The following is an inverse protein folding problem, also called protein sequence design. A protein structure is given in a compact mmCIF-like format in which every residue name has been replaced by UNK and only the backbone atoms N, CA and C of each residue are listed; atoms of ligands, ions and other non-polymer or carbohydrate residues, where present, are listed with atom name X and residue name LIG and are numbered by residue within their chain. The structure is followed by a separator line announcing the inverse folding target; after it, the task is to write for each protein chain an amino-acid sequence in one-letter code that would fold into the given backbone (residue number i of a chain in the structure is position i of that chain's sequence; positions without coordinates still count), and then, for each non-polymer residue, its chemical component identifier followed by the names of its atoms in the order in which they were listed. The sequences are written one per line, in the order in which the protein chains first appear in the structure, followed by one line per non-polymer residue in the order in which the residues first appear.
data_IF_002743670557
#
_entry.id   IF_002743670557
#
_cell.length_a   1.000
_cell.length_b   1.000
_cell.length_c   1.000
_cell.angle_alpha   90.00
_cell.angle_beta   90.00
_cell.angle_gamma   90.00
#
_symmetry.space_group_name_H-M   'P 1'
#
loop_
_entity.id
_entity.type
_entity.pdbx_description
1 polymer ?
#
# COMPACT_ATOMS: atom_id res chain seq x y z
N UNK A 1 10.50 13.57 9.94
CA UNK A 1 9.17 15.09 10.47
C UNK A 1 9.47 16.49 10.39
N UNK A 2 9.05 17.27 9.91
CA UNK A 2 9.04 18.60 10.09
C UNK A 2 7.60 19.03 10.54
N UNK A 3 7.73 19.91 11.31
CA UNK A 3 6.75 20.97 11.68
C UNK A 3 7.00 21.48 10.77
N UNK A 4 5.70 22.49 10.33
CA UNK A 4 5.78 24.54 9.57
C UNK A 4 5.24 25.05 10.73
N UNK A 5 6.17 26.10 10.65
CA UNK A 5 5.43 27.59 11.50
C UNK A 5 6.08 28.37 10.94
N UNK A 6 4.95 29.30 10.21
CA UNK A 6 5.06 30.42 9.07
C UNK A 6 5.83 29.50 8.11
N UNK A 7 6.82 30.32 7.66
CA UNK A 7 7.61 30.41 6.62
C UNK A 7 9.08 29.02 6.77
N UNK A 8 9.13 28.38 8.40
CA UNK A 8 10.07 27.63 8.49
C UNK A 8 9.49 26.73 8.53
N UNK A 9 10.17 25.50 8.01
CA UNK A 9 10.34 23.85 8.92
C UNK A 9 11.41 23.58 9.90
N UNK A 10 10.58 23.39 10.81
CA UNK A 10 11.20 22.90 12.35
C UNK A 10 11.04 21.14 12.04
N UNK A 11 12.53 20.71 12.42
CA UNK A 11 12.55 18.82 11.98
C UNK A 11 12.57 18.70 13.67
N UNK A 12 11.19 17.89 13.76
CA UNK A 12 10.66 17.35 15.64
C UNK A 12 10.92 15.79 15.50
N UNK A 13 10.52 15.07 14.38
CA UNK A 13 11.14 13.52 14.69
C UNK A 13 12.11 13.11 13.44
N UNK A 14 13.48 12.11 14.18
CA UNK A 14 13.73 11.33 13.29
C UNK A 14 13.02 9.91 13.17
N UNK A 15 12.52 9.36 12.33
CA UNK A 15 11.85 7.78 12.42
C UNK A 15 13.60 7.09 12.14
N UNK A 16 13.51 6.14 12.62
CA UNK A 16 14.86 5.40 12.71
C UNK A 16 14.60 3.71 12.67
N UNK A 17 14.76 2.45 11.63
CA UNK A 17 13.89 1.89 11.67
C UNK A 17 14.32 0.63 10.49
N UNK A 18 14.38 1.40 9.45
CA UNK A 18 14.84 0.85 7.68
C UNK A 18 16.52 0.59 8.52
N UNK A 19 16.56 -0.75 8.01
CA UNK A 19 17.88 -0.91 7.63
C UNK A 19 18.23 -0.66 5.99
N UNK A 20 17.46 -0.64 5.11
CA UNK A 20 17.79 -0.51 3.88
C UNK A 20 17.00 1.24 3.49
N UNK A 21 17.57 1.97 2.43
CA UNK A 21 17.25 2.83 2.10
C UNK A 21 15.45 3.51 1.76
N UNK A 22 15.20 4.15 2.38
CA UNK A 22 13.61 4.23 1.65
C UNK A 22 13.34 4.51 0.76
N UNK A 23 12.31 3.73 0.36
CA UNK A 23 11.92 4.34 -1.12
C UNK A 23 10.65 4.73 -0.85
N UNK A 24 9.09 4.59 -0.49
CA UNK A 24 8.41 5.15 -0.24
C UNK A 24 7.64 5.42 0.82
N UNK A 25 6.54 6.32 0.73
CA UNK A 25 6.29 6.82 2.38
C UNK A 25 4.99 7.55 2.03
N UNK A 26 3.49 6.90 2.99
CA UNK A 26 2.51 7.38 2.84
C UNK A 26 1.62 7.88 4.12
N UNK A 27 0.90 8.87 4.64
CA UNK A 27 0.30 8.99 5.47
C UNK A 27 -1.10 8.85 5.95
N UNK A 28 -1.63 7.85 6.87
CA UNK A 28 -3.25 8.04 6.91
C UNK A 28 -3.58 8.92 8.47
N UNK A 29 -3.96 10.20 7.75
CA UNK A 29 -3.94 11.55 8.66
C UNK A 29 -5.41 10.98 9.43
N UNK A 30 -5.87 9.96 9.38
CA UNK A 30 -7.26 10.21 10.09
C UNK A 30 -6.95 9.45 11.50
N UNK A 31 -6.13 8.69 11.51
CA UNK A 31 -5.50 7.87 12.67
C UNK A 31 -4.13 7.88 13.16
N UNK A 32 -3.34 8.82 12.48
CA UNK A 32 -1.96 9.46 12.78
C UNK A 32 -0.97 7.86 12.99
N UNK A 33 -0.33 7.28 11.53
CA UNK A 33 -0.18 6.63 11.09
C UNK A 33 0.34 6.74 9.65
N UNK A 34 2.02 6.65 10.00
CA UNK A 34 2.90 6.68 8.72
C UNK A 34 2.64 5.09 8.03
N UNK A 35 3.80 4.94 6.97
CA UNK A 35 4.28 3.65 6.35
C UNK A 35 4.85 3.92 5.50
N UNK A 36 6.49 3.15 5.85
CA UNK A 36 7.15 3.61 4.72
C UNK A 36 8.03 2.06 4.45
N UNK A 37 8.25 2.36 3.32
CA UNK A 37 8.99 1.14 2.25
C UNK A 37 10.61 1.18 2.49
N UNK A 38 11.20 0.15 2.24
CA UNK A 38 12.51 0.38 1.60
C UNK A 38 12.88 -0.80 0.89
N UNK A 39 13.99 -0.87 0.10
CA UNK A 39 14.26 -1.29 -1.22
C UNK A 39 14.75 -3.06 -0.93
N UNK A 40 14.45 -3.24 0.15
CA UNK A 40 13.98 -4.61 0.60
C UNK A 40 12.56 -5.31 0.68
N UNK A 41 12.91 -6.08 1.69
CA UNK A 41 11.18 -6.85 1.68
C UNK A 41 10.37 -6.04 2.90
N UNK A 42 11.24 -5.34 3.15
CA UNK A 42 10.35 -4.60 4.66
C UNK A 42 9.76 -3.20 4.51
N UNK A 43 8.26 -2.92 5.38
CA UNK A 43 7.91 -1.99 5.34
C UNK A 43 7.94 -1.78 7.20
N UNK A 44 7.95 -0.72 7.62
CA UNK A 44 7.19 0.29 8.61
C UNK A 44 6.41 0.69 8.62
N UNK A 45 5.39 0.16 9.92
CA UNK A 45 4.44 0.93 10.22
C UNK A 45 4.70 1.52 11.25
N UNK A 46 4.63 3.11 11.38
CA UNK A 46 4.48 4.38 12.53
C UNK A 46 3.62 4.49 13.04
N UNK A 47 3.12 3.97 14.27
CA UNK A 47 2.37 4.56 15.06
C UNK A 47 2.86 5.69 16.23
N UNK A 48 1.88 6.83 16.22
CA UNK A 48 2.16 7.63 17.23
C UNK A 48 2.23 7.51 18.79
N UNK A 49 3.04 7.44 19.71
CA UNK A 49 2.82 7.08 21.08
C UNK A 49 2.62 8.24 21.93
N UNK A 50 1.33 8.54 22.12
CA UNK A 50 0.80 9.66 22.94
C UNK A 50 1.54 10.02 24.31
N UNK A 51 1.84 9.02 24.65
CA UNK A 51 2.32 9.29 26.44
C UNK A 51 3.68 9.01 26.16
N UNK A 52 4.76 8.57 24.91
CA UNK A 52 5.93 9.23 25.27
C UNK A 52 6.18 10.22 24.16
N UNK A 53 5.30 10.67 23.74
CA UNK A 53 5.34 12.07 22.96
C UNK A 53 6.12 11.43 21.45
N UNK A 54 5.99 10.40 20.81
CA UNK A 54 7.28 9.83 19.68
C UNK A 54 6.55 8.71 19.02
N UNK A 55 7.14 8.10 18.29
CA UNK A 55 6.78 7.60 17.07
C UNK A 55 7.52 5.71 17.73
N UNK A 56 6.44 4.87 16.98
CA UNK A 56 6.89 3.53 17.57
C UNK A 56 6.72 3.08 15.88
N UNK A 57 8.28 2.06 15.56
CA UNK A 57 7.92 1.25 14.37
C UNK A 57 7.79 0.06 14.72
N UNK A 58 6.34 -0.62 13.67
CA UNK A 58 6.07 -1.97 13.14
C UNK A 58 6.60 -2.43 12.28
N UNK A 59 7.14 -3.41 12.16
CA UNK A 59 8.07 -4.35 10.91
C UNK A 59 7.08 -5.18 9.92
N UNK A 60 6.86 -4.96 9.00
CA UNK A 60 6.11 -6.08 8.23
C UNK A 60 6.69 -6.31 7.40
N UNK A 61 6.99 -7.70 7.17
CA UNK A 61 7.54 -8.23 5.71
C UNK A 61 6.56 -8.24 4.87
N UNK A 62 7.36 -7.92 3.65
CA UNK A 62 6.50 -8.13 2.69
C UNK A 62 7.20 -9.31 1.77
N UNK A 63 5.70 -9.66 0.93
CA UNK A 63 6.04 -11.04 -0.04
C UNK A 63 7.30 -10.46 -1.04
N UNK A 64 6.99 -9.41 -1.81
CA UNK A 64 7.75 -8.77 -2.69
C UNK A 64 8.28 -7.55 -2.39
N UNK A 65 9.59 -7.49 -3.05
CA UNK A 65 10.35 -5.75 -3.06
C UNK A 65 9.14 -4.81 -3.17
N UNK A 66 9.28 -3.53 -2.97
CA UNK A 66 8.37 -2.73 -3.18
C UNK A 66 9.08 -2.07 -4.36
N UNK A 67 8.14 -1.55 -5.14
CA UNK A 67 7.97 -1.05 -6.35
C UNK A 67 8.07 0.47 -6.37
N UNK A 68 7.96 1.50 -4.99
CA UNK A 68 8.04 2.77 -4.90
C UNK A 68 6.56 3.65 -4.80
N UNK A 69 5.52 2.41 -5.05
CA UNK A 69 3.99 3.11 -4.55
C UNK A 69 3.03 2.33 -3.36
N UNK A 70 3.15 3.25 -2.42
CA UNK A 70 2.45 2.98 -1.31
C UNK A 70 0.97 4.07 -1.36
N UNK A 71 -0.05 3.49 -0.55
CA UNK A 71 -1.36 3.81 -0.56
C UNK A 71 -2.20 3.47 0.63
N UNK A 72 -2.64 4.19 1.69
CA UNK A 72 -3.20 3.19 2.80
C UNK A 72 -4.79 3.74 2.24
N UNK A 73 -5.45 2.72 2.98
CA UNK A 73 -6.83 2.58 1.93
C UNK A 73 -8.12 3.87 2.57
N UNK A 74 -8.79 3.90 2.36
CA UNK A 74 -9.73 5.24 2.77
C UNK A 74 -9.82 5.23 4.07
N UNK A 75 -9.95 4.13 4.29
CA UNK A 75 -10.72 3.63 6.14
C UNK A 75 -9.53 3.43 6.83
N UNK A 76 -8.23 3.81 6.10
CA UNK A 76 -6.77 3.53 6.92
C UNK A 76 -6.64 2.08 7.80
N UNK A 77 -7.39 1.40 7.58
CA UNK A 77 -7.20 -0.48 8.06
C UNK A 77 -6.36 -1.30 7.41
N UNK A 78 -6.22 -0.85 6.22
CA UNK A 78 -4.99 -1.58 5.41
C UNK A 78 -4.31 -0.64 4.27
N UNK A 79 -3.23 -0.62 3.58
CA UNK A 79 -2.26 -0.17 2.96
C UNK A 79 -2.11 -1.07 1.83
N UNK A 80 -1.73 -0.83 0.51
CA UNK A 80 -1.15 -1.21 -0.54
C UNK A 80 0.27 -0.58 -1.31
N UNK A 81 1.34 -1.95 -1.28
CA UNK A 81 2.47 -1.25 -2.02
C UNK A 81 2.44 -2.42 -3.06
N UNK A 82 2.90 -1.73 -4.36
CA UNK A 82 3.22 -2.38 -5.27
C UNK A 82 4.62 -2.97 -5.32
N UNK A 83 4.95 -3.99 -6.39
CA UNK A 83 6.02 -4.74 -6.56
C UNK A 83 5.97 -4.87 -8.05
N UNK A 84 7.04 -5.59 -8.47
CA UNK A 84 7.67 -5.51 -10.06
C UNK A 84 6.43 -7.22 -10.53
N UNK A 85 5.88 -7.64 -9.59
CA UNK A 85 5.04 -8.62 -10.43
C UNK A 85 3.45 -8.83 -9.56
N UNK A 86 3.35 -7.64 -9.18
CA UNK A 86 1.82 -7.72 -7.93
C UNK A 86 1.93 -6.34 -7.02
N UNK A 87 0.73 -6.80 -6.06
CA UNK A 87 0.72 -5.78 -5.21
C UNK A 87 1.02 -6.66 -3.54
N UNK A 88 1.64 -5.81 -3.09
CA UNK A 88 1.48 -6.52 -1.07
C UNK A 88 -0.09 -5.82 -0.52
N UNK A 89 -0.81 -6.09 0.08
CA UNK A 89 -1.74 -5.77 0.45
C UNK A 89 -1.46 -6.41 2.30
N UNK A 90 -1.18 -5.46 2.88
CA UNK A 90 -0.59 -4.90 4.18
C UNK A 90 -2.34 -4.98 5.15
N UNK A 91 -2.39 -5.65 6.40
CA UNK A 91 -3.53 -5.23 7.21
C UNK A 91 -3.43 -5.63 8.66
N UNK A 92 -3.88 -5.12 9.70
CA UNK A 92 -3.32 -5.33 10.88
C UNK A 92 -4.69 -6.45 11.29
N UNK A 93 -4.04 -7.47 12.05
CA UNK A 93 -5.20 -8.56 12.85
C UNK A 93 -4.90 -7.95 14.08
N UNK A 94 -5.86 -7.45 14.51
CA UNK A 94 -6.32 -7.18 16.19
C UNK A 94 -6.10 -8.46 17.01
N UNK A 95 -6.70 -9.55 16.59
CA UNK A 95 -6.33 -10.42 17.48
C UNK A 95 -5.05 -11.07 17.91
N UNK A 96 -4.07 -10.92 16.98
CA UNK A 96 -2.64 -11.20 17.18
C UNK A 96 -1.83 -9.91 17.23
N UNK A 97 -2.31 -8.92 17.35
CA UNK A 97 -1.58 -7.86 17.52
C UNK A 97 -0.50 -7.27 16.58
N UNK A 98 -0.80 -7.89 14.91
CA UNK A 98 0.67 -7.98 13.96
C UNK A 98 0.41 -7.72 12.78
N UNK A 99 0.74 -7.37 12.01
CA UNK A 99 0.56 -6.68 10.72
C UNK A 99 0.78 -8.19 9.38
N UNK A 100 -0.29 -8.54 8.91
CA UNK A 100 0.01 -9.44 7.87
C UNK A 100 -0.06 -8.92 6.28
N UNK A 101 0.78 -9.92 5.61
CA UNK A 101 1.12 -9.13 4.57
C UNK A 101 0.37 -10.62 2.96
N UNK A 102 -0.90 -10.19 2.37
CA UNK A 102 -1.13 -10.84 1.21
C UNK A 102 -0.75 -10.44 0.24
N UNK A 103 -0.51 -11.34 -0.83
CA UNK A 103 0.43 -11.34 -2.18
C UNK A 103 -0.71 -11.35 -2.90
N UNK A 104 -1.19 -10.39 -4.32
CA UNK A 104 -1.76 -10.32 -5.68
C UNK A 104 -1.22 -10.40 -6.76
N UNK A 105 -0.59 -11.48 -6.79
CA UNK A 105 0.43 -11.75 -8.06
C UNK A 105 -0.48 -11.06 -9.56
N UNK A 106 0.46 -10.30 -10.38
CA UNK A 106 0.09 -10.59 -11.83
C UNK A 106 0.37 -11.15 -12.44
N UNK A 107 -0.22 -12.10 -12.90
CA UNK A 107 0.48 -13.26 -13.98
C UNK A 107 -0.49 -12.99 -15.27
N UNK A 108 0.05 -12.05 -16.57
CA UNK A 108 -0.24 -11.94 -17.25
C UNK A 108 0.63 -12.42 -18.91
N UNK A 109 0.17 -13.59 -19.36
CA UNK A 109 0.43 -14.71 -19.99
C UNK A 109 0.82 -13.64 -21.79
N UNK A 110 0.47 -12.62 -21.66
CA UNK A 110 0.37 -11.83 -22.67
C UNK A 110 1.56 -11.20 -22.63
N UNK A 111 2.20 -10.60 -21.48
CA UNK A 111 3.70 -9.91 -21.40
C UNK A 111 4.70 -10.76 -21.65
N UNK A 112 5.16 -10.05 -23.10
CA UNK A 112 6.66 -10.87 -23.02
C UNK A 112 7.64 -11.15 -22.75
N UNK A 113 7.71 -10.25 -21.54
CA UNK A 113 9.10 -9.37 -20.62
C UNK A 113 8.70 -10.01 -19.18
N UNK A 114 9.94 -10.61 -18.63
CA UNK A 114 9.90 -10.82 -17.25
C UNK A 114 8.86 -9.71 -16.32
N UNK A 115 8.14 -9.70 -14.96
CA UNK A 115 7.64 -8.86 -14.15
C UNK A 115 8.08 -7.59 -14.31
N UNK A 116 6.93 -6.41 -14.66
CA UNK A 116 7.30 -5.17 -14.91
C UNK A 116 7.05 -4.13 -13.66
N UNK A 117 7.57 -3.32 -13.49
CA UNK A 117 7.92 -2.44 -12.50
C UNK A 117 6.07 -1.80 -12.90
N UNK A 118 5.11 -1.47 -10.88
CA UNK A 118 4.03 -1.13 -10.99
C UNK A 118 4.24 0.06 -10.52
N UNK A 119 4.68 1.44 -11.12
CA UNK A 119 4.76 2.34 -10.70
C UNK A 119 3.34 2.88 -9.87
N UNK A 120 2.28 2.80 -10.18
CA UNK A 120 1.10 3.39 -9.05
C UNK A 120 0.37 2.62 -9.27
N UNK A 121 -0.44 3.08 -8.03
CA UNK A 121 -1.71 2.44 -7.06
C UNK A 121 -2.55 3.12 -6.89
N UNK A 122 -3.92 2.96 -7.04
CA UNK A 122 -5.03 3.85 -6.11
C UNK A 122 -6.56 2.92 -5.55
N UNK A 123 -6.78 3.34 -4.59
CA UNK A 123 -7.68 3.03 -3.84
C UNK A 123 -8.97 3.52 -4.49
N UNK A 124 -10.00 2.19 -4.73
CA UNK A 124 -11.25 2.76 -4.88
C UNK A 124 -11.88 3.65 -3.39
N UNK A 125 -13.08 4.03 -3.25
CA UNK A 125 -13.66 4.68 -2.16
C UNK A 125 -14.44 3.79 -1.37
N UNK A 126 -15.13 2.45 -1.74
CA UNK A 126 -15.66 1.25 -1.47
C UNK A 126 -14.30 0.48 -0.51
N UNK A 127 -12.80 1.23 -0.20
CA UNK A 127 -12.11 0.17 0.74
C UNK A 127 -12.30 -1.25 0.24
N UNK A 128 -12.17 -1.74 -1.39
CA UNK A 128 -12.37 -2.84 -1.38
C UNK A 128 -11.77 -3.04 -2.98
N UNK A 129 -12.02 -2.35 -3.80
CA UNK A 129 -11.03 -2.13 -5.23
C UNK A 129 -9.93 -1.48 -5.16
N UNK A 130 -8.79 -1.62 -5.83
CA UNK A 130 -7.28 -1.68 -5.90
C UNK A 130 -7.43 -0.94 -7.46
N UNK A 131 -6.81 -0.04 -8.09
CA UNK A 131 -6.07 0.06 -9.09
C UNK A 131 -4.74 0.04 -9.40
N UNK A 132 -3.77 -0.39 -10.32
CA UNK A 132 -2.71 -0.02 -10.27
C UNK A 132 -1.74 -0.23 -12.09
N UNK A 133 -1.02 0.65 -12.33
CA UNK A 133 -0.73 0.61 -13.80
C UNK A 133 0.96 0.82 -13.72
N UNK A 134 1.71 0.67 -14.55
CA UNK A 134 2.91 0.70 -14.88
C UNK A 134 3.67 0.41 -15.88
N UNK A 135 4.69 -0.37 -16.01
CA UNK A 135 5.68 -0.46 -16.95
C UNK A 135 5.32 -1.46 -18.45
N UNK A 136 4.29 -2.38 -17.87
CA UNK A 136 3.78 -3.63 -18.97
C UNK A 136 2.66 -2.92 -19.73
N UNK A 137 2.12 -1.37 -19.76
CA UNK A 137 1.60 -0.40 -20.49
C UNK A 137 0.05 -1.11 -19.98
N UNK A 138 -0.42 -1.81 -19.37
CA UNK A 138 -1.84 -2.24 -18.97
C UNK A 138 -2.17 -1.17 -17.18
N UNK A 139 -3.22 -1.00 -17.40
CA UNK A 139 -3.84 -0.28 -16.08
C UNK A 139 -4.47 -1.97 -16.12
N UNK A 140 -4.50 -1.97 -14.14
CA UNK A 140 -5.41 -3.25 -13.69
C UNK A 140 -6.18 -2.82 -12.57
N UNK A 141 -7.85 -3.10 -12.23
CA UNK A 141 -8.41 -3.26 -11.14
C UNK A 141 -8.25 -4.77 -10.67
N UNK A 142 -8.39 -5.00 -9.02
CA UNK A 142 -8.36 -5.98 -8.38
C UNK A 142 -9.21 -5.75 -7.25
N UNK A 143 -9.66 -6.83 -6.66
CA UNK A 143 -10.55 -7.04 -5.45
C UNK A 143 -9.47 -7.24 -4.48
N UNK A 144 -9.13 -6.19 -3.39
CA UNK A 144 -9.23 -6.78 -1.82
C UNK A 144 -9.75 -7.43 -0.31
N UNK A 145 -11.03 -7.63 -1.30
CA UNK A 145 -11.99 -8.15 -0.58
C UNK A 145 -11.50 -9.32 1.07
N UNK A 146 -11.76 -8.99 2.17
CA UNK A 146 -11.64 -9.82 2.91
C UNK A 146 -13.02 -10.00 4.00
N UNK A 147 -13.11 -10.91 4.08
CA UNK A 147 -14.36 -11.19 4.90
C UNK A 147 -14.77 -10.41 6.47
N UNK A 148 -13.48 -10.07 7.16
CA UNK A 148 -13.74 -9.25 8.14
C UNK A 148 -13.92 -7.28 8.12
N UNK A 149 -14.21 -7.33 6.18
CA UNK A 149 -14.62 -5.91 6.16
C UNK A 149 -15.89 -6.17 6.12
N UNK A 150 -16.74 -6.89 5.75
CA UNK A 150 -17.83 -6.86 5.94
C UNK A 150 -18.84 -6.95 6.91
N UNK A 151 -18.26 -6.53 7.90
CA UNK A 151 -18.54 -6.08 9.26
C UNK A 151 -19.27 -4.41 9.16
N UNK A 152 -19.16 -3.93 8.17
CA UNK A 152 -18.71 -2.21 7.73
C UNK A 152 -19.77 -2.30 6.86
N UNK A 153 -19.93 -3.11 5.57
CA UNK A 153 -20.56 -3.22 4.01
C UNK A 153 -21.57 -3.98 4.20
N UNK A 154 -23.02 -3.26 3.63
CA UNK A 154 -23.76 -3.80 2.48
C UNK A 154 -23.24 -3.37 1.31
N UNK A 155 -21.86 -3.41 0.59
CA UNK A 155 -21.63 -2.61 -0.66
C UNK A 155 -21.48 -3.53 -1.39
N UNK A 156 -21.72 -3.07 -3.00
CA UNK A 156 -20.91 -3.71 -4.52
C UNK A 156 -19.72 -4.22 -4.19
N UNK A 157 -19.45 -5.10 -4.92
CA UNK A 157 -18.25 -5.55 -4.86
C UNK A 157 -17.77 -7.03 -3.90
N UNK A 158 -18.45 -7.11 -2.54
CA UNK A 158 -17.97 -7.77 -1.69
C UNK A 158 -18.18 -9.19 -1.95
N UNK A 159 -18.97 -9.80 -2.87
CA UNK A 159 -18.77 -10.78 -3.64
C UNK A 159 -18.31 -11.23 -4.49
N UNK A 160 -17.16 -10.70 -4.70
CA UNK A 160 -15.45 -10.12 -5.58
C UNK A 160 -14.69 -11.15 -4.82
N UNK A 161 -13.87 -12.05 -4.71
CA UNK A 161 -13.26 -13.10 -4.22
C UNK A 161 -11.65 -12.25 -4.12
N UNK A 162 -10.75 -12.19 -3.23
CA UNK A 162 -9.76 -11.69 -2.92
C UNK A 162 -8.66 -11.93 -4.35
N UNK A 163 -7.95 -10.65 -4.64
CA UNK A 163 -7.28 -10.78 -5.54
C UNK A 163 -8.01 -11.11 -6.67
N UNK A 164 -9.04 -11.06 -7.27
CA UNK A 164 -9.99 -11.42 -8.48
C UNK A 164 -9.45 -10.27 -8.83
N UNK A 165 -9.11 -9.92 -10.55
CA UNK A 165 -9.14 -9.09 -11.31
C UNK A 165 -10.44 -8.97 -12.34
N UNK A 166 -10.68 -7.72 -11.56
CA UNK A 166 -12.05 -7.46 -12.42
C UNK A 166 -12.01 -6.31 -13.23
N UNK A 167 -10.80 -6.00 -13.99
CA UNK A 167 -10.42 -4.84 -14.90
C UNK A 167 -9.36 -4.73 -15.37
N UNK A 168 -8.98 -4.81 -17.02
CA UNK A 168 -7.75 -4.71 -17.23
C UNK A 168 -7.77 -3.80 -18.71
N UNK A 169 -7.21 -3.16 -18.80
CA UNK A 169 -7.04 -2.42 -20.25
C UNK A 169 -5.40 -1.88 -20.23
N UNK A 170 -5.04 -2.31 -22.02
CA UNK A 170 -3.79 -1.40 -21.87
C UNK A 170 -4.54 0.03 -22.85
N UNK A 171 -3.21 0.61 -21.92
CA UNK A 171 -3.14 2.18 -22.32
C UNK A 171 -1.74 2.39 -23.66
N UNK A 172 -1.40 1.72 -23.99
CA UNK A 172 -0.13 1.68 -24.59
C UNK A 172 0.79 2.71 -24.68
N UNK A 173 1.34 3.07 -23.26
CA UNK A 173 2.52 3.68 -23.01
C UNK A 173 2.70 2.98 -21.67
N UNK A 174 3.52 3.77 -20.72
CA UNK A 174 3.92 4.02 -19.36
C UNK A 174 3.04 4.53 -18.58
N UNK A 175 2.75 3.64 -17.25
CA UNK A 175 1.66 4.36 -16.60
C UNK A 175 2.32 4.91 -15.19
N UNK A 176 2.25 6.13 -14.87
CA UNK A 176 3.33 6.90 -13.71
C UNK A 176 2.07 7.17 -12.79
N UNK A 177 0.82 7.30 -13.05
CA UNK A 177 0.03 8.06 -11.72
C UNK A 177 -1.57 7.19 -12.39
N UNK A 178 -2.66 6.30 -11.44
CA UNK A 178 -3.67 6.43 -11.88
C UNK A 178 -4.72 7.30 -10.87
N UNK A 179 -5.82 7.27 -10.77
CA UNK A 179 -6.70 7.90 -9.78
C UNK A 179 -8.19 7.29 -10.02
#
# INVERSE_FOLDING_TARGET
MYKVTGNHLHLVHTLKGHDSPVTCVDWAGGCDKIVSTASDKWCCVWVYDVERQNWRAQSVQLRQRSAGAIHWSPREDKFVITSSSGLNLCHFETFYMYWWCRYIPIEDPSTPFTAAKLNCVCWHPDNILVGCGGMDTKVRVFSTYHPADSSNMKGLNTDIPFGTMVFSRRANGWINTIR
#
